data_IF_077363347143
#
_entry.id   IF_077363347143
#
_cell.length_a   1.000
_cell.length_b   1.000
_cell.length_c   1.000
_cell.angle_alpha   90.00
_cell.angle_beta   90.00
_cell.angle_gamma   90.00
#
_symmetry.space_group_name_H-M   'P 1'
#
loop_
_entity.id
_entity.type
_entity.pdbx_description
1 polymer ?
#
# COMPACT_ATOMS: atom_id res chain seq x y z
N UNK A 1 4.68 -4.94 -14.45
CA UNK A 1 5.94 -4.89 -14.04
C UNK A 1 5.61 -5.70 -12.38
N UNK A 2 6.84 -6.61 -12.03
CA UNK A 2 6.67 -7.43 -11.71
C UNK A 2 7.73 -7.74 -10.63
N UNK A 3 8.20 -7.31 -9.47
CA UNK A 3 9.35 -7.95 -9.05
C UNK A 3 9.58 -9.25 -8.14
N UNK A 4 8.63 -9.86 -7.82
CA UNK A 4 8.40 -11.19 -7.61
C UNK A 4 8.63 -11.71 -6.11
N UNK A 5 9.53 -12.76 -6.21
CA UNK A 5 10.05 -13.08 -4.63
C UNK A 5 11.31 -12.39 -4.23
N UNK A 6 11.39 -11.50 -5.21
CA UNK A 6 12.76 -10.25 -5.21
C UNK A 6 12.71 -9.86 -3.55
N UNK A 7 11.81 -9.03 -3.44
CA UNK A 7 11.54 -8.21 -2.91
C UNK A 7 10.96 -8.86 -1.32
N UNK A 8 10.55 -10.25 -0.66
CA UNK A 8 10.38 -10.46 0.56
C UNK A 8 11.46 -11.63 0.24
N UNK A 9 12.18 -11.88 -0.54
CA UNK A 9 13.45 -13.03 -0.23
C UNK A 9 13.98 -13.10 1.57
N UNK A 10 13.86 -13.94 1.91
CA UNK A 10 14.09 -14.30 3.19
C UNK A 10 15.76 -14.83 3.66
N UNK A 11 16.27 -14.89 2.42
CA UNK A 11 17.96 -15.76 2.29
C UNK A 11 18.71 -14.81 2.63
N UNK A 12 18.66 -13.70 2.75
CA UNK A 12 19.43 -13.10 3.50
C UNK A 12 19.09 -11.91 4.93
N UNK A 13 18.02 -11.79 4.86
CA UNK A 13 17.07 -10.96 6.07
C UNK A 13 15.89 -11.00 6.31
N UNK A 14 15.14 -11.98 7.34
CA UNK A 14 13.98 -12.06 8.15
C UNK A 14 13.22 -10.39 7.31
N UNK A 15 12.49 -10.42 6.93
CA UNK A 15 11.06 -9.66 6.47
C UNK A 15 9.96 -9.35 7.73
N UNK A 16 10.49 -8.43 8.58
CA UNK A 16 9.49 -8.28 9.54
C UNK A 16 8.01 -7.14 8.89
N UNK A 17 8.25 -6.47 8.73
CA UNK A 17 7.28 -5.41 7.82
C UNK A 17 7.19 -5.07 6.39
N UNK A 18 6.21 -5.54 5.92
CA UNK A 18 6.05 -5.01 4.24
C UNK A 18 5.20 -3.38 4.18
N UNK A 19 5.61 -3.00 3.65
CA UNK A 19 5.14 -1.01 3.83
C UNK A 19 4.83 -1.93 1.96
N UNK A 20 3.44 -1.69 1.31
CA UNK A 20 3.09 -1.32 0.57
C UNK A 20 2.49 0.23 0.46
N UNK A 21 2.79 0.92 -0.82
CA UNK A 21 2.43 2.44 -0.82
C UNK A 21 1.76 2.37 -2.51
N UNK A 22 0.12 3.33 -1.98
CA UNK A 22 -0.23 3.11 -3.47
C UNK A 22 0.23 4.39 -3.91
N UNK A 23 0.57 4.47 -5.32
CA UNK A 23 1.57 5.39 -5.43
C UNK A 23 0.44 5.93 -7.31
N UNK A 24 0.99 6.70 -7.54
CA UNK A 24 0.71 7.53 -9.14
C UNK A 24 1.41 6.97 -10.16
N UNK A 25 1.12 7.24 -11.71
CA UNK A 25 2.69 6.71 -12.45
C UNK A 25 3.31 7.90 -12.53
N UNK A 26 2.72 8.80 -12.10
CA UNK A 26 3.37 10.42 -12.45
C UNK A 26 4.26 10.91 -11.50
N UNK A 27 4.11 10.36 -9.92
CA UNK A 27 4.63 10.39 -8.91
C UNK A 27 5.93 10.21 -8.48
N UNK A 28 6.76 9.72 -9.38
CA UNK A 28 7.95 9.07 -8.79
C UNK A 28 8.73 10.07 -7.74
N UNK A 29 8.86 11.71 -7.83
CA UNK A 29 9.21 12.23 -6.62
C UNK A 29 9.01 12.03 -5.39
N UNK A 30 7.33 11.69 -5.23
CA UNK A 30 7.25 10.99 -3.94
C UNK A 30 8.09 9.63 -3.68
N UNK A 31 7.96 8.49 -4.90
CA UNK A 31 8.81 7.72 -3.90
C UNK A 31 9.85 7.71 -3.82
N UNK A 32 10.50 8.57 -4.53
CA UNK A 32 12.22 8.87 -4.48
C UNK A 32 12.03 9.52 -2.82
N UNK A 33 11.30 10.01 -2.45
CA UNK A 33 11.44 10.57 -1.25
C UNK A 33 11.07 9.47 0.25
N UNK A 34 10.21 8.38 -0.15
CA UNK A 34 9.53 7.59 0.72
C UNK A 34 11.04 6.59 1.37
N UNK A 35 11.80 6.11 -0.34
CA UNK A 35 12.88 4.98 -0.37
C UNK A 35 14.04 6.07 0.30
N UNK A 36 14.07 7.58 0.54
CA UNK A 36 14.91 7.88 1.34
C UNK A 36 14.68 8.81 2.28
N UNK A 37 13.92 8.39 3.23
CA UNK A 37 13.37 8.98 4.59
C UNK A 37 12.83 7.47 5.25
N UNK A 38 11.29 7.41 5.37
CA UNK A 38 11.05 7.04 6.43
C UNK A 38 11.20 5.25 6.03
N UNK A 39 10.71 4.69 5.06
CA UNK A 39 11.02 3.80 4.49
C UNK A 39 12.45 3.16 3.98
N UNK A 40 13.20 3.42 4.42
CA UNK A 40 14.73 3.33 3.77
C UNK A 40 15.42 2.25 4.16
N UNK A 41 15.95 1.26 4.17
CA UNK A 41 16.55 -0.07 4.52
C UNK A 41 17.95 0.05 5.38
N UNK A 42 18.30 1.27 4.84
CA UNK A 42 19.54 1.53 6.36
C UNK A 42 19.49 1.75 7.33
N UNK A 43 18.11 2.26 7.45
CA UNK A 43 17.57 2.65 9.13
C UNK A 43 16.45 1.50 9.33
N UNK A 44 15.93 0.90 8.52
CA UNK A 44 15.18 -0.06 8.79
C UNK A 44 15.30 -1.39 8.03
N UNK A 45 16.11 -2.26 8.21
CA UNK A 45 16.58 -3.02 7.38
C UNK A 45 15.65 -4.73 7.14
N UNK A 46 14.51 -4.85 8.09
CA UNK A 46 13.76 -5.66 8.58
C UNK A 46 12.35 -5.14 7.55
N UNK A 47 12.28 -4.23 7.02
CA UNK A 47 11.51 -3.21 6.13
C UNK A 47 11.55 -3.86 4.88
N UNK A 48 10.52 -3.92 4.15
CA UNK A 48 10.30 -4.06 2.35
C UNK A 48 9.08 -3.03 2.13
N UNK A 49 9.57 -2.49 1.12
CA UNK A 49 9.27 -1.50 0.79
C UNK A 49 8.60 -1.84 -0.86
N UNK A 50 7.31 -1.66 -0.97
CA UNK A 50 6.81 -2.06 -2.57
C UNK A 50 5.63 -0.62 -3.20
N UNK A 51 5.90 -0.50 -4.28
CA UNK A 51 4.86 0.73 -5.13
C UNK A 51 3.82 -0.22 -5.73
N UNK A 52 2.64 0.01 -5.70
CA UNK A 52 1.46 -0.12 -6.11
C UNK A 52 0.87 0.86 -7.47
N UNK A 53 1.64 1.03 -8.16
CA UNK A 53 1.05 1.95 -9.74
C UNK A 53 0.38 0.73 -10.77
N UNK A 54 -1.02 1.83 -11.28
CA UNK A 54 -1.51 1.53 -12.51
C UNK A 54 -0.96 1.92 -14.12
N UNK A 55 -1.51 1.36 -14.92
CA UNK A 55 -0.99 1.92 -16.31
C UNK A 55 -1.61 3.61 -16.69
N UNK A 56 -1.03 4.01 -17.15
CA UNK A 56 -1.33 5.45 -17.60
C UNK A 56 -1.33 5.35 -19.54
N UNK A 57 -1.86 6.13 -20.10
CA UNK A 57 -2.18 6.50 -20.99
C UNK A 57 -1.03 7.05 -21.92
N UNK A 58 -0.38 7.90 -21.04
CA UNK A 58 0.79 8.55 -21.19
C UNK A 58 2.02 7.27 -21.38
N UNK A 59 2.52 7.33 -22.60
CA UNK A 59 3.48 6.19 -23.31
C UNK A 59 5.08 6.79 -22.31
N UNK A 60 4.87 8.02 -22.59
CA UNK A 60 6.55 8.53 -21.99
C UNK A 60 6.89 8.25 -20.48
N UNK A 61 5.29 8.11 -19.82
CA UNK A 61 5.49 7.86 -18.61
C UNK A 61 5.83 6.78 -18.28
N UNK A 62 5.06 5.90 -19.03
CA UNK A 62 5.35 4.54 -18.79
C UNK A 62 6.67 3.84 -18.93
N UNK A 63 7.19 4.42 -20.00
CA UNK A 63 8.42 4.24 -20.25
C UNK A 63 9.47 5.04 -18.88
N UNK A 64 9.03 5.95 -18.49
CA UNK A 64 9.54 6.34 -16.83
C UNK A 64 9.44 5.21 -16.37
N UNK A 65 8.63 4.42 -15.51
CA UNK A 65 7.97 3.77 -14.93
C UNK A 65 9.05 2.38 -15.09
N UNK A 66 8.84 2.24 -16.29
CA UNK A 66 9.85 1.09 -16.80
C UNK A 66 11.60 1.00 -16.42
N UNK A 67 11.85 1.80 -16.66
CA UNK A 67 13.38 2.88 -16.09
C UNK A 67 13.46 2.30 -14.64
N UNK A 68 12.59 3.22 -13.67
CA UNK A 68 12.62 3.44 -12.26
C UNK A 68 12.26 1.84 -11.95
N UNK A 69 11.87 0.62 -12.89
CA UNK A 69 11.39 -0.65 -12.04
C UNK A 69 12.93 -1.34 -12.41
N UNK A 70 13.59 -0.86 -13.71
CA UNK A 70 14.71 -1.84 -13.55
C UNK A 70 15.64 -1.08 -12.62
N UNK A 71 15.45 -0.02 -11.98
CA UNK A 71 16.81 0.62 -11.17
C UNK A 71 16.47 -0.31 -9.48
N UNK A 72 15.26 -0.05 -9.00
CA UNK A 72 14.68 -0.16 -8.14
C UNK A 72 14.37 -1.30 -7.35
N UNK A 73 13.59 -2.02 -8.33
CA UNK A 73 12.87 -3.47 -8.50
C UNK A 73 11.83 -3.35 -7.51
N UNK A 74 11.10 -2.41 -7.65
CA UNK A 74 9.95 -2.37 -5.94
C UNK A 74 8.81 -2.01 -6.81
N UNK A 75 8.74 -2.31 -7.95
CA UNK A 75 6.87 -1.18 -8.50
C UNK A 75 6.29 -2.89 -8.74
N UNK A 76 5.48 -2.89 -8.67
CA UNK A 76 3.84 -3.44 -9.03
C UNK A 76 3.11 -3.17 -9.42
N UNK A 77 2.83 -3.22 -10.84
CA UNK A 77 1.82 -2.99 -12.09
C UNK A 77 1.03 -3.65 -12.64
N UNK A 78 -0.13 -3.46 -12.62
CA UNK A 78 -0.91 -4.58 -13.02
C UNK A 78 -1.54 -3.81 -14.45
N UNK A 79 -2.96 -4.17 -15.38
CA UNK A 79 -3.12 -4.01 -16.11
C UNK A 79 -4.84 -3.07 -16.38
N UNK A 80 -4.72 -1.91 -15.85
CA UNK A 80 -5.46 -1.04 -15.55
C UNK A 80 -5.46 0.36 -15.35
N UNK A 81 -6.25 1.20 -15.77
CA UNK A 81 -5.80 2.62 -15.76
C UNK A 81 -5.64 2.89 -14.34
N UNK A 82 -4.95 3.48 -14.38
CA UNK A 82 -4.55 4.46 -13.05
C UNK A 82 -5.59 5.73 -12.75
N UNK A 83 -6.47 5.76 -11.70
CA UNK A 83 -7.26 6.23 -11.28
C UNK A 83 -8.07 6.34 -10.30
N UNK A 84 -8.80 7.70 -9.33
CA UNK A 84 -9.02 7.24 -8.32
C UNK A 84 -10.26 6.85 -7.75
N UNK A 85 -11.17 6.52 -8.89
CA UNK A 85 -12.15 5.12 -9.27
C UNK A 85 -11.63 4.01 -9.25
N UNK A 86 -10.36 3.63 -9.60
CA UNK A 86 -10.10 2.45 -9.61
C UNK A 86 -8.91 1.87 -8.64
N UNK A 87 -8.93 2.64 -7.74
CA UNK A 87 -7.83 2.09 -6.33
C UNK A 87 -8.54 1.06 -5.61
N UNK A 88 -9.74 0.52 -5.76
CA UNK A 88 -9.98 -0.93 -5.19
C UNK A 88 -8.96 -1.69 -6.15
N UNK A 89 -9.10 -1.45 -7.36
CA UNK A 89 -8.35 -2.60 -7.91
C UNK A 89 -6.55 -2.59 -7.42
N UNK A 90 -6.08 -1.62 -7.17
CA UNK A 90 -5.01 -1.00 -6.90
C UNK A 90 -5.10 -2.07 -5.37
N UNK A 91 -5.72 -1.84 -4.52
CA UNK A 91 -5.48 -2.68 -3.32
C UNK A 91 -6.07 -3.90 -3.78
N UNK A 92 -7.23 -4.88 -4.47
CA UNK A 92 -6.78 -6.36 -5.15
C UNK A 92 -5.56 -6.17 -5.40
N UNK A 93 -5.05 -6.11 -6.61
CA UNK A 93 -3.47 -6.52 -6.55
C UNK A 93 -2.52 -6.30 -5.95
N UNK A 94 -2.39 -5.35 -4.75
CA UNK A 94 -1.39 -5.25 -3.91
C UNK A 94 -1.68 -6.59 -2.73
N UNK A 95 -3.18 -7.22 -2.43
CA UNK A 95 -3.31 -8.44 -1.95
C UNK A 95 -2.91 -9.49 -2.00
N UNK A 96 -3.35 -10.31 -3.60
CA UNK A 96 -3.11 -10.75 -4.68
C UNK A 96 -1.52 -11.79 -4.21
N UNK A 97 -0.42 -9.45 -4.87
CA UNK A 97 0.31 -9.91 -5.29
C UNK A 97 1.06 -10.66 -3.90
N UNK A 98 0.83 -10.02 -2.33
CA UNK A 98 1.05 -10.24 -1.01
C UNK A 98 1.55 -11.67 -0.43
N UNK A 99 0.08 -11.94 -1.16
CA UNK A 99 -0.85 -13.37 -1.14
C UNK A 99 0.42 -14.92 -1.77
N UNK A 100 0.81 -13.64 -2.85
CA UNK A 100 1.68 -14.74 -3.64
C UNK A 100 3.64 -14.62 -3.58
N UNK A 101 3.55 -13.84 -3.32
CA UNK A 101 4.91 -13.76 -3.20
C UNK A 101 5.38 -12.99 -1.77
N UNK A 102 4.78 -12.97 -0.94
CA UNK A 102 5.30 -12.12 0.72
C UNK A 102 4.41 -13.39 1.59
N UNK A 103 3.78 -14.62 1.60
CA UNK A 103 2.53 -14.89 2.20
C UNK A 103 3.46 -15.49 3.62
N UNK A 104 4.72 -15.28 3.91
CA UNK A 104 5.17 -15.41 5.38
C UNK A 104 5.36 -14.06 5.86
N UNK A 105 5.15 -13.00 5.33
CA UNK A 105 5.69 -11.71 6.34
C UNK A 105 4.68 -11.29 7.85
N UNK A 106 5.07 -11.16 9.00
CA UNK A 106 4.33 -10.70 10.00
C UNK A 106 3.37 -9.62 9.35
N UNK A 107 4.15 -8.71 9.50
CA UNK A 107 2.89 -7.14 9.18
C UNK A 107 3.16 -6.94 8.07
N UNK A 108 1.89 -6.23 7.43
CA UNK A 108 1.48 -5.30 6.12
C UNK A 108 0.99 -4.21 6.73
N UNK A 109 1.94 -2.85 5.99
CA UNK A 109 1.56 -1.51 6.34
C UNK A 109 0.99 -0.95 4.73
N UNK A 110 -0.46 -1.09 4.79
CA UNK A 110 -1.03 -0.20 3.74
C UNK A 110 -0.65 1.44 4.36
N UNK A 111 -0.11 2.38 2.82
CA UNK A 111 -0.33 3.42 3.21
C UNK A 111 -0.25 4.32 1.26
N UNK A 112 -0.60 5.45 1.08
CA UNK A 112 -0.50 6.31 0.07
C UNK A 112 0.73 7.23 0.11
N UNK A 113 0.85 7.54 -1.10
CA UNK A 113 2.26 8.46 -1.38
C UNK A 113 2.57 9.67 -0.79
N UNK A 114 1.55 10.12 -0.41
CA UNK A 114 1.49 11.43 0.66
C UNK A 114 1.36 11.77 1.90
N UNK A 115 1.73 9.99 2.71
CA UNK A 115 2.36 10.28 3.91
C UNK A 115 3.17 9.70 4.25
N UNK A 116 3.54 9.84 6.02
CA UNK A 116 4.51 10.44 6.35
C UNK A 116 4.06 9.03 7.48
N UNK A 117 5.04 7.95 7.61
CA UNK A 117 5.45 7.02 8.90
C UNK A 117 6.37 7.44 9.89
N UNK A 118 6.16 7.28 11.22
CA UNK A 118 6.93 7.33 12.08
C UNK A 118 7.18 5.80 12.35
N UNK A 119 8.14 4.89 11.50
CA UNK A 119 8.48 3.79 11.29
C UNK A 119 9.14 3.76 12.64
N UNK A 120 10.17 4.45 13.31
CA UNK A 120 10.60 3.72 14.86
C UNK A 120 9.63 3.85 15.78
N UNK A 121 8.62 4.40 15.99
CA UNK A 121 7.45 3.87 16.71
C UNK A 121 6.51 3.22 16.48
N UNK A 122 6.30 2.91 14.98
CA UNK A 122 5.40 1.73 14.59
C UNK A 122 6.11 0.59 14.82
N UNK A 123 7.64 0.35 14.42
CA UNK A 123 8.25 -1.27 14.56
C UNK A 123 8.47 -1.12 16.16
N UNK A 124 8.55 -0.04 17.07
CA UNK A 124 8.65 -0.35 18.70
C UNK A 124 7.58 -1.03 19.33
N UNK A 125 6.38 -0.25 18.32
CA UNK A 125 4.55 -0.48 19.04
C UNK A 125 4.83 -2.17 18.46
N UNK A 126 4.68 -2.97 17.40
CA UNK A 126 4.92 -3.82 16.96
C UNK A 126 5.71 -5.26 17.75
N UNK A 127 6.56 -4.67 17.71
CA UNK A 127 7.75 -5.65 19.23
C UNK A 127 6.85 -5.71 20.14
N UNK A 128 6.24 -4.64 20.58
CA UNK A 128 5.97 -4.63 21.69
C UNK A 128 4.72 -5.52 21.99
N UNK A 129 4.12 -5.44 21.04
CA UNK A 129 2.92 -6.07 20.87
C UNK A 129 2.95 -7.65 20.68
N UNK A 130 3.92 -8.47 19.71
CA UNK A 130 4.37 -9.18 19.77
C UNK A 130 5.06 -9.60 21.49
N UNK A 131 5.14 -9.33 21.86
CA UNK A 131 5.91 -9.97 23.18
C UNK A 131 5.12 -10.07 24.10
N UNK A 132 3.72 -8.87 24.14
CA UNK A 132 3.00 -8.61 25.28
C UNK A 132 1.47 -9.82 24.74
N UNK A 133 1.61 -9.93 23.53
CA UNK A 133 0.34 -11.49 23.07
C UNK A 133 0.95 -11.60 21.50
N UNK A 134 1.72 -13.13 22.13
CA UNK A 134 2.64 -13.98 20.99
C UNK A 134 1.68 -14.84 20.14
N UNK A 135 0.38 -14.81 20.36
CA UNK A 135 -0.45 -15.33 19.85
C UNK A 135 -1.57 -14.74 18.69
N UNK A 136 -1.28 -12.69 18.99
CA UNK A 136 -1.96 -12.35 18.35
C UNK A 136 -2.29 -12.35 16.99
N UNK A 137 -3.17 -12.67 16.30
CA UNK A 137 -3.28 -13.15 14.88
C UNK A 137 -4.81 -12.11 14.46
N UNK A 138 -4.58 -12.40 12.98
CA UNK A 138 -6.11 -11.90 12.30
C UNK A 138 -6.51 -10.59 12.76
N UNK A 139 -5.58 -9.75 13.20
CA UNK A 139 -5.54 -8.05 13.69
C UNK A 139 -5.34 -7.03 12.80
N UNK A 140 -6.45 -6.23 12.42
CA UNK A 140 -6.23 -5.06 11.71
C UNK A 140 -6.05 -3.69 12.63
N UNK A 141 -5.08 -2.44 12.23
CA UNK A 141 -4.85 -1.39 13.28
C UNK A 141 -5.05 -0.34 12.85
N UNK A 142 -5.94 0.49 12.35
CA UNK A 142 -6.47 1.76 11.86
C UNK A 142 -7.57 2.66 12.50
N UNK A 143 -7.32 3.72 12.53
CA UNK A 143 -8.35 4.58 12.79
C UNK A 143 -9.97 4.22 12.11
N UNK A 144 -10.73 3.55 12.54
CA UNK A 144 -11.90 2.95 12.57
C UNK A 144 -12.96 4.09 12.22
N UNK A 145 -13.31 4.30 11.36
CA UNK A 145 -14.64 4.88 11.02
C UNK A 145 -15.78 3.72 11.31
N UNK A 146 -16.87 4.76 11.82
CA UNK A 146 -18.79 3.66 11.89
C UNK A 146 -19.58 4.73 11.64
N UNK A 147 -20.49 4.10 10.97
CA UNK A 147 -21.39 4.52 10.61
C UNK A 147 -21.48 6.18 9.90
N UNK A 148 -20.53 5.99 8.94
CA UNK A 148 -20.33 7.22 8.21
C UNK A 148 -21.66 7.12 6.76
N UNK A 149 -21.87 8.52 6.74
CA UNK A 149 -22.42 8.70 5.47
C UNK A 149 -22.31 8.30 4.00
N UNK A 150 -23.17 7.97 3.36
CA UNK A 150 -22.93 7.70 2.06
C UNK A 150 -22.79 9.07 1.34
N UNK A 151 -21.87 9.70 0.48
CA UNK A 151 -21.82 11.08 -0.15
C UNK A 151 -22.52 10.80 -1.63
N UNK A 152 -24.01 11.25 -1.14
CA UNK A 152 -24.75 11.41 -1.99
C UNK A 152 -24.91 12.70 -2.93
N UNK A 153 -24.27 13.25 -2.67
CA UNK A 153 -24.25 14.91 -3.66
C UNK A 153 -23.18 14.53 -5.15
N UNK A 154 -23.32 14.57 -6.12
CA UNK A 154 -23.20 13.91 -7.64
C UNK A 154 -22.16 15.48 -7.56
N UNK A 155 -21.83 16.79 -6.93
CA UNK A 155 -20.71 17.41 -7.26
C UNK A 155 -19.73 17.04 -6.51
N UNK A 156 -19.76 16.22 -5.43
CA UNK A 156 -18.35 15.61 -4.60
C UNK A 156 -17.44 14.96 -5.04
N UNK A 157 -16.29 14.59 -5.01
CA UNK A 157 -15.04 13.67 -5.38
C UNK A 157 -15.86 11.70 -4.88
N UNK A 158 -16.41 12.34 -3.63
CA UNK A 158 -16.26 11.00 -3.06
C UNK A 158 -18.26 10.51 -3.41
N UNK A 159 -18.97 10.81 -4.42
CA UNK A 159 -20.25 10.37 -4.77
C UNK A 159 -19.99 8.90 -5.22
N UNK A 160 -21.35 8.18 -4.58
CA UNK A 160 -21.65 7.34 -4.89
C UNK A 160 -23.27 6.60 -5.37
N UNK A 161 -23.43 6.33 -6.10
CA UNK A 161 -24.78 6.12 -6.23
C UNK A 161 -25.30 5.23 -5.62
N UNK A 162 -27.10 5.29 -5.83
CA UNK A 162 -27.85 4.08 -4.97
C UNK A 162 -27.67 2.76 -5.89
N UNK A 163 -27.09 2.33 -7.31
CA UNK A 163 -27.20 1.91 -7.69
C UNK A 163 -26.00 1.33 -7.57
N UNK A 164 -25.02 1.59 -7.26
CA UNK A 164 -23.33 1.16 -6.50
C UNK A 164 -23.27 0.88 -4.95
N UNK A 165 -24.25 1.38 -4.73
CA UNK A 165 -24.05 0.99 -3.00
C UNK A 165 -25.29 1.42 -2.58
N UNK A 166 -26.53 0.57 -2.28
CA UNK A 166 -27.79 1.02 -2.22
C UNK A 166 -28.31 1.57 -0.50
N UNK A 167 -27.24 1.02 0.74
CA UNK A 167 -27.51 1.65 2.06
C UNK A 167 -26.99 3.19 2.32
N UNK A 168 -27.31 3.52 2.61
CA UNK A 168 -27.29 5.32 3.14
C UNK A 168 -25.85 5.35 4.46
N UNK A 169 -25.46 4.21 4.86
CA UNK A 169 -24.39 4.19 5.96
C UNK A 169 -23.34 3.56 5.32
N UNK A 170 -21.96 3.44 4.99
CA UNK A 170 -21.12 2.64 5.27
C UNK A 170 -20.54 1.77 6.62
N UNK A 171 -20.68 0.35 6.26
CA UNK A 171 -19.92 -0.78 7.28
C UNK A 171 -18.59 -0.38 7.87
N UNK A 172 -18.40 -0.56 9.65
CA UNK A 172 -17.25 0.07 9.92
C UNK A 172 -16.06 -0.60 9.09
N UNK A 173 -15.31 0.60 8.54
CA UNK A 173 -13.95 0.49 7.72
C UNK A 173 -12.69 1.61 8.76
N UNK A 174 -11.53 0.92 7.99
CA UNK A 174 -10.52 1.97 8.04
C UNK A 174 -10.51 2.67 7.30
N UNK A 175 -10.26 4.36 8.03
CA UNK A 175 -10.11 5.83 7.32
C UNK A 175 -8.63 5.38 6.17
N UNK A 176 -8.81 5.93 4.92
CA UNK A 176 -8.22 5.87 3.82
C UNK A 176 -7.19 6.47 3.71
N UNK A 177 -5.82 6.19 4.66
CA UNK A 177 -4.87 6.59 4.25
C UNK A 177 -3.95 5.93 3.87
#
# INVERSE_FOLDING_TARGET
>A
LNPEYSVCDNSSSPVYLLVYVHSGPTNYQRRVVIRETWATRTLFPDLRLVFMIGKTLDNNVMKAIEYENELYRDIVQEDFIDSYKNLTYKGIMALKWISIYCSEIKYVLKVDDDIVVNTFTLTNHLKSLDKHNPNQHNTIFCLLWMGMSVMRNIKSKWYISKADFPLDKFPPYCSGS
#
